data_IF_050570640821
#
_entry.id   IF_050570640821
#
_cell.length_a   1.000
_cell.length_b   1.000
_cell.length_c   1.000
_cell.angle_alpha   90.00
_cell.angle_beta   90.00
_cell.angle_gamma   90.00
#
_symmetry.space_group_name_H-M   'P 1'
#
loop_
_entity.id
_entity.type
_entity.pdbx_description
1 polymer ?
#
# COMPACT_ATOMS: atom_id res chain seq x y z
N UNK A 1 22.99 12.70 20.68
CA UNK A 1 21.84 12.85 19.57
C UNK A 1 22.15 11.37 19.03
N UNK A 2 20.97 10.72 18.95
CA UNK A 2 20.28 9.41 18.45
C UNK A 2 21.22 9.86 17.23
N UNK A 3 21.48 8.85 16.12
CA UNK A 3 21.38 9.25 14.83
C UNK A 3 20.04 8.61 14.04
N UNK A 4 20.00 9.36 12.80
CA UNK A 4 18.40 9.04 12.30
C UNK A 4 18.59 7.72 11.52
N UNK A 5 17.40 7.09 10.95
CA UNK A 5 16.75 5.93 11.04
C UNK A 5 17.78 5.45 9.74
N UNK A 6 18.22 4.94 9.29
CA UNK A 6 19.53 4.70 7.89
C UNK A 6 18.06 4.26 6.54
N UNK A 7 17.30 4.04 6.78
CA UNK A 7 15.74 3.76 6.28
C UNK A 7 14.91 4.46 5.57
N UNK A 8 14.73 5.68 6.57
CA UNK A 8 13.55 5.99 6.24
C UNK A 8 14.22 7.57 7.22
N UNK A 9 15.43 8.35 7.60
CA UNK A 9 15.32 9.65 7.91
C UNK A 9 14.93 9.82 8.83
N UNK A 10 13.88 9.22 9.83
CA UNK A 10 13.87 9.32 11.22
C UNK A 10 14.71 9.90 12.40
N UNK A 11 14.57 10.86 12.98
CA UNK A 11 15.47 10.70 13.88
C UNK A 11 15.32 11.53 15.21
N UNK A 12 13.89 11.40 15.17
CA UNK A 12 13.06 12.45 16.47
C UNK A 12 13.13 10.75 18.22
N UNK A 13 13.74 10.07 17.79
CA UNK A 13 13.60 8.70 18.72
C UNK A 13 14.20 9.92 20.48
N UNK A 14 13.22 9.03 21.01
CA UNK A 14 13.46 9.50 22.11
C UNK A 14 14.37 8.59 23.46
N UNK A 15 14.90 7.00 22.84
CA UNK A 15 15.74 5.87 23.33
C UNK A 15 15.95 5.73 22.26
N UNK A 16 17.71 4.77 22.52
CA UNK A 16 18.01 3.62 22.24
C UNK A 16 17.24 3.03 22.04
N UNK A 17 16.18 2.21 22.73
CA UNK A 17 14.84 1.24 22.89
C UNK A 17 13.81 1.95 21.59
N UNK A 18 13.52 3.05 21.68
CA UNK A 18 13.05 3.14 20.30
C UNK A 18 13.57 3.10 19.37
N UNK A 19 14.44 3.96 18.93
CA UNK A 19 14.97 3.50 17.83
C UNK A 19 15.24 1.62 17.19
N UNK A 20 15.96 1.18 17.88
CA UNK A 20 16.25 -0.37 17.63
C UNK A 20 14.63 -1.29 17.38
N UNK A 21 13.44 -0.67 17.85
CA UNK A 21 12.02 -1.58 18.13
C UNK A 21 11.99 -0.75 16.64
N UNK A 22 11.90 0.45 16.18
CA UNK A 22 11.47 1.10 14.69
C UNK A 22 12.60 0.61 13.79
N UNK A 23 13.46 0.01 14.13
CA UNK A 23 14.76 -0.29 13.14
C UNK A 23 14.26 -2.41 13.05
N UNK A 24 13.49 -2.56 13.79
CA UNK A 24 13.57 -4.23 14.02
C UNK A 24 11.87 -4.51 13.34
N UNK A 25 10.91 -3.43 13.49
CA UNK A 25 9.71 -3.58 13.35
C UNK A 25 9.00 -5.05 12.00
N UNK A 26 8.00 -5.60 11.80
CA UNK A 26 7.71 -6.49 10.72
C UNK A 26 7.61 -5.26 9.48
N UNK A 27 6.82 -4.19 10.07
CA UNK A 27 6.69 -3.29 9.19
C UNK A 27 7.79 -1.99 8.65
N UNK A 28 7.96 -2.43 7.22
CA UNK A 28 9.29 -1.57 6.81
C UNK A 28 8.92 0.31 6.88
N UNK A 29 10.12 0.78 7.06
CA UNK A 29 9.50 2.57 7.50
C UNK A 29 10.08 2.69 6.12
N UNK A 30 8.97 3.86 5.76
CA UNK A 30 8.77 4.57 4.92
C UNK A 30 9.52 5.80 4.89
N UNK A 31 10.61 5.65 3.20
CA UNK A 31 11.75 6.77 3.03
C UNK A 31 11.43 8.31 3.44
N UNK A 32 11.59 8.84 3.83
CA UNK A 32 11.44 10.37 4.15
C UNK A 32 11.46 10.87 2.82
N UNK A 33 10.82 11.19 1.80
CA UNK A 33 10.90 12.29 0.84
C UNK A 33 10.83 13.46 1.40
N UNK A 34 12.46 13.79 1.40
CA UNK A 34 13.01 15.27 1.87
C UNK A 34 12.63 16.17 0.90
N UNK A 35 10.96 17.00 1.15
CA UNK A 35 10.68 17.74 0.48
C UNK A 35 11.17 18.21 -1.09
N UNK A 36 10.83 18.14 -1.52
CA UNK A 36 10.44 18.62 -3.24
C UNK A 36 8.83 18.47 -3.35
N UNK A 37 8.26 18.16 -2.80
CA UNK A 37 6.37 18.46 -3.10
C UNK A 37 5.91 18.60 -2.16
N UNK A 38 5.78 20.14 -2.89
CA UNK A 38 4.82 21.06 -2.83
C UNK A 38 3.43 19.76 -3.23
N UNK A 39 2.73 19.60 -2.43
CA UNK A 39 1.72 18.17 -2.74
C UNK A 39 0.30 18.77 -3.53
N UNK A 40 -0.72 18.51 -4.74
CA UNK A 40 -1.45 18.59 -4.98
C UNK A 40 -2.02 17.69 -4.51
N UNK A 41 -3.38 18.01 -3.85
CA UNK A 41 -3.99 17.02 -2.80
C UNK A 41 -5.04 15.96 -3.69
N UNK A 42 -4.61 16.00 -5.19
CA UNK A 42 -6.20 15.71 -6.14
C UNK A 42 -5.24 14.64 -7.03
N UNK A 43 -5.38 13.75 -7.53
CA UNK A 43 -5.08 12.67 -8.59
C UNK A 43 -5.23 13.01 -9.76
N UNK A 44 -4.35 13.87 -10.63
CA UNK A 44 -4.24 14.31 -12.15
C UNK A 44 -4.80 12.74 -12.86
N UNK A 45 -5.68 13.81 -13.71
CA UNK A 45 -6.04 13.12 -15.49
C UNK A 45 -4.88 12.83 -15.60
N UNK A 46 -4.73 12.10 -16.98
CA UNK A 46 -3.99 11.81 -17.57
C UNK A 46 -3.67 12.71 -18.85
N UNK A 47 -4.70 13.59 -18.85
CA UNK A 47 -4.16 14.93 -19.21
C UNK A 47 -2.73 15.52 -19.58
N UNK A 48 -1.98 15.75 -17.99
CA UNK A 48 -1.46 16.82 -17.59
C UNK A 48 0.31 16.08 -17.63
N UNK A 49 0.56 15.12 -18.47
CA UNK A 49 1.56 14.65 -17.95
C UNK A 49 2.49 15.38 -19.25
N UNK A 50 1.94 16.35 -19.94
CA UNK A 50 2.66 16.94 -20.89
C UNK A 50 3.47 17.67 -20.99
N UNK A 51 3.78 18.48 -19.61
CA UNK A 51 4.30 20.13 -19.37
C UNK A 51 5.29 20.26 -18.31
N UNK A 52 6.21 19.36 -18.13
CA UNK A 52 7.34 19.22 -17.25
C UNK A 52 8.58 19.25 -18.01
N UNK A 53 8.92 19.80 -19.28
CA UNK A 53 10.19 19.80 -19.88
C UNK A 53 10.70 20.69 -20.03
N UNK A 54 12.01 20.86 -19.15
CA UNK A 54 12.47 22.65 -18.93
C UNK A 54 13.07 23.14 -20.18
N UNK A 55 12.47 23.76 -20.83
CA UNK A 55 12.57 24.74 -21.84
C UNK A 55 13.79 25.04 -21.69
N UNK A 56 15.07 25.36 -22.04
CA UNK A 56 16.20 25.69 -21.93
C UNK A 56 17.48 25.13 -23.15
N UNK A 57 16.85 25.43 -24.06
CA UNK A 57 18.31 25.09 -25.66
C UNK A 57 18.23 26.49 -25.32
N UNK A 58 20.00 26.50 -24.61
CA UNK A 58 20.87 27.19 -24.65
C UNK A 58 22.11 26.33 -24.64
N UNK A 59 22.99 26.77 -25.91
CA UNK A 59 24.29 25.76 -26.48
C UNK A 59 25.14 26.35 -25.49
N UNK A 60 25.36 24.91 -25.10
CA UNK A 60 27.01 24.52 -24.01
C UNK A 60 27.06 23.27 -24.12
N UNK A 61 28.02 22.76 -24.69
CA UNK A 61 28.49 21.06 -25.30
C UNK A 61 28.55 19.98 -23.92
N UNK A 62 28.64 20.49 -22.93
CA UNK A 62 28.67 19.56 -21.69
C UNK A 62 27.53 19.35 -20.50
N UNK A 63 27.27 21.35 -20.33
CA UNK A 63 25.97 21.08 -19.29
C UNK A 63 24.94 20.76 -19.55
N UNK A 64 24.55 20.74 -21.09
CA UNK A 64 22.76 20.12 -21.61
C UNK A 64 23.19 18.54 -20.93
N UNK A 65 24.73 17.81 -21.58
CA UNK A 65 24.92 16.31 -21.37
C UNK A 65 24.75 15.94 -19.40
N UNK A 66 25.00 16.74 -18.74
CA UNK A 66 25.27 16.66 -17.22
C UNK A 66 23.74 17.09 -16.77
N UNK A 67 22.97 17.65 -17.44
CA UNK A 67 21.85 17.86 -16.41
C UNK A 67 20.40 16.42 -17.47
N UNK A 68 20.92 16.47 -18.76
CA UNK A 68 20.17 15.04 -19.12
C UNK A 68 20.72 13.81 -18.46
N UNK A 69 22.04 14.00 -17.70
CA UNK A 69 22.07 12.58 -16.77
C UNK A 69 21.58 12.39 -15.67
N UNK A 70 21.44 13.65 -15.52
CA UNK A 70 21.08 13.83 -13.67
C UNK A 70 19.38 13.76 -13.96
N UNK A 71 18.75 14.37 -14.73
CA UNK A 71 17.33 13.70 -15.18
C UNK A 71 17.02 12.43 -15.53
N UNK A 72 17.76 11.83 -15.93
CA UNK A 72 17.80 10.03 -16.40
C UNK A 72 18.08 9.87 -15.01
N UNK A 73 18.90 9.85 -13.96
CA UNK A 73 19.32 9.64 -13.16
C UNK A 73 18.00 9.66 -11.71
N UNK A 74 17.44 10.81 -12.15
CA UNK A 74 16.03 11.37 -11.24
C UNK A 74 14.90 10.30 -11.52
N UNK A 75 14.94 10.17 -13.21
CA UNK A 75 13.71 8.97 -13.20
C UNK A 75 14.04 7.80 -13.32
N UNK A 76 15.25 7.18 -13.34
CA UNK A 76 15.69 5.55 -12.46
C UNK A 76 15.13 5.86 -11.09
N UNK A 77 15.34 6.96 -10.15
CA UNK A 77 14.83 6.93 -9.09
C UNK A 77 13.37 6.50 -8.89
N UNK A 78 13.08 7.33 -10.04
CA UNK A 78 11.27 7.27 -9.80
C UNK A 78 10.72 6.10 -9.81
N UNK A 79 11.45 5.39 -11.29
CA UNK A 79 11.19 3.82 -11.59
C UNK A 79 11.20 2.85 -10.60
N UNK A 80 12.20 3.17 -9.19
CA UNK A 80 12.44 2.17 -8.22
C UNK A 80 11.67 2.55 -7.18
N UNK A 81 10.90 3.49 -7.06
CA UNK A 81 10.33 4.06 -6.31
C UNK A 81 8.64 3.22 -6.69
N UNK A 82 8.42 4.01 -7.83
CA UNK A 82 6.96 3.08 -8.32
C UNK A 82 7.31 1.43 -8.37
N UNK A 83 8.36 1.05 -8.63
CA UNK A 83 8.30 -0.76 -8.52
C UNK A 83 8.05 -1.39 -7.40
N UNK A 84 8.73 -0.47 -6.21
CA UNK A 84 8.46 -1.21 -4.68
C UNK A 84 6.71 -0.35 -4.16
N UNK A 85 6.45 0.45 -4.61
CA UNK A 85 4.82 0.32 -4.08
C UNK A 85 4.16 -0.52 -4.95
N UNK A 86 4.45 -0.64 -6.38
CA UNK A 86 3.31 -1.67 -7.05
C UNK A 86 3.80 -3.20 -6.35
N UNK A 87 5.01 -3.37 -5.80
CA UNK A 87 5.55 -4.76 -5.12
C UNK A 87 4.29 -4.88 -3.69
N UNK A 88 4.56 -3.62 -2.85
CA UNK A 88 3.91 -3.93 -2.07
C UNK A 88 1.77 -3.45 -2.07
N UNK A 89 1.78 -2.64 -3.17
CA UNK A 89 0.10 -2.68 -3.51
C UNK A 89 0.02 -4.84 -3.95
N UNK A 90 0.41 -4.99 -4.97
CA UNK A 90 0.24 -6.62 -5.14
C UNK A 90 0.59 -7.14 -3.84
N UNK A 91 1.32 -7.37 -2.79
CA UNK A 91 1.10 -8.24 -1.40
C UNK A 91 0.13 -7.25 -0.71
N UNK A 92 -0.93 -6.39 -0.54
CA UNK A 92 -1.76 -5.72 0.01
C UNK A 92 -2.84 -6.23 -0.37
N UNK A 93 -3.21 -6.51 -1.96
CA UNK A 93 -3.98 -7.19 -2.56
C UNK A 93 -4.51 -8.76 -2.71
N UNK A 94 -3.16 -9.26 -2.44
CA UNK A 94 -3.22 -10.64 -2.00
C UNK A 94 -3.95 -11.06 -0.29
N UNK A 95 -3.07 -10.35 0.46
CA UNK A 95 -4.31 -9.99 1.53
C UNK A 95 -5.59 -10.09 1.69
N UNK A 96 -6.30 -8.87 0.75
CA UNK A 96 -7.11 -8.99 0.85
C UNK A 96 -7.91 -10.00 0.28
N UNK A 97 -7.30 -10.13 -0.95
CA UNK A 97 -7.88 -11.64 -1.39
C UNK A 97 -8.00 -13.46 -0.44
N UNK A 98 -6.73 -13.48 0.49
CA UNK A 98 -7.16 -14.50 1.75
C UNK A 98 -7.70 -14.22 1.98
N UNK A 99 -8.54 -12.99 2.78
CA UNK A 99 -9.20 -12.95 3.74
C UNK A 99 -10.64 -12.30 2.94
N UNK A 100 -10.85 -12.40 1.55
CA UNK A 100 -12.30 -12.41 0.82
C UNK A 100 -12.39 -13.74 0.96
N UNK A 101 -11.84 -14.93 0.78
CA UNK A 101 -11.71 -16.47 0.70
C UNK A 101 -12.22 -16.78 2.11
N UNK A 102 -11.71 -16.13 3.41
CA UNK A 102 -11.75 -16.76 4.39
C UNK A 102 -13.38 -16.38 4.64
N UNK A 103 -13.68 -15.32 4.35
CA UNK A 103 -14.80 -14.40 4.72
C UNK A 103 -15.90 -15.42 4.03
N UNK A 104 -15.80 -15.81 2.47
CA UNK A 104 -16.80 -16.88 1.68
C UNK A 104 -17.08 -18.20 2.05
N UNK A 105 -15.94 -18.61 2.67
CA UNK A 105 -15.87 -20.02 3.56
C UNK A 105 -16.72 -19.80 4.97
N UNK A 106 -16.38 -18.46 5.73
CA UNK A 106 -17.85 -18.04 6.92
C UNK A 106 -19.33 -18.07 6.36
N UNK A 107 -19.41 -17.93 5.56
CA UNK A 107 -21.15 -17.67 4.78
C UNK A 107 -21.40 -19.31 4.53
N UNK A 108 -20.45 -19.70 3.43
CA UNK A 108 -21.39 -21.04 3.45
C UNK A 108 -21.13 -21.75 4.27
N UNK A 109 -19.97 -21.93 5.37
CA UNK A 109 -20.76 -22.56 6.59
C UNK A 109 -21.80 -22.23 7.54
N UNK A 110 -22.10 -20.83 7.51
CA UNK A 110 -23.06 -20.15 8.22
C UNK A 110 -24.57 -20.39 7.37
N UNK A 111 -24.63 -20.58 5.93
CA UNK A 111 -25.73 -21.15 5.14
C UNK A 111 -26.08 -22.60 5.55
N UNK A 112 -25.12 -23.17 5.70
CA UNK A 112 -25.11 -24.87 6.13
C UNK A 112 -26.36 -24.69 7.79
N UNK A 113 -25.94 -23.69 8.60
CA UNK A 113 -26.48 -23.48 9.73
C UNK A 113 -27.91 -23.17 9.45
N UNK A 114 -28.11 -22.57 8.84
CA UNK A 114 -29.57 -22.13 8.53
C UNK A 114 -29.81 -22.81 7.55
N UNK A 115 -29.71 -24.19 6.98
CA UNK A 115 -30.58 -24.86 6.31
C UNK A 115 -30.83 -25.90 7.39
N UNK A 116 -29.80 -26.32 8.34
CA UNK A 116 -30.60 -27.70 9.55
C UNK A 116 -31.64 -26.80 10.28
N UNK A 117 -30.89 -25.58 10.73
CA UNK A 117 -32.14 -24.96 11.78
C UNK A 117 -33.53 -25.09 11.05
N UNK A 118 -33.49 -24.89 9.69
CA UNK A 118 -34.93 -24.62 9.13
C UNK A 118 -35.52 -26.27 9.07
N UNK A 119 -35.04 -27.38 8.87
CA UNK A 119 -34.94 -28.38 8.67
C UNK A 119 -35.62 -29.26 10.08
N UNK A 120 -35.26 -28.75 11.23
CA UNK A 120 -35.51 -28.74 12.50
C UNK A 120 -36.62 -28.13 13.20
N UNK A 121 -36.45 -26.99 12.51
CA UNK A 121 -37.80 -26.11 12.73
C UNK A 121 -39.34 -26.58 12.36
N UNK A 122 -38.99 -27.52 11.02
CA UNK A 122 -39.93 -27.75 9.76
C UNK A 122 -40.84 -29.37 11.21
N UNK A 123 -39.44 -29.98 10.74
CA UNK A 123 -39.65 -31.40 11.60
C UNK A 123 -40.29 -30.78 13.31
N UNK A 124 -39.73 -29.85 13.86
CA UNK A 124 -40.38 -29.49 15.33
C UNK A 124 -41.95 -29.36 14.87
N UNK A 125 -42.65 -27.95 13.65
CA UNK A 125 -43.89 -27.71 13.22
C UNK A 125 -44.81 -28.88 12.98
N UNK A 126 -43.80 -30.07 12.65
CA UNK A 126 -45.06 -31.57 12.07
C UNK A 126 -45.01 -32.13 12.94
N UNK A 127 -44.21 -32.49 14.39
CA UNK A 127 -44.25 -33.50 15.73
C UNK A 127 -45.68 -32.47 16.57
N UNK A 128 -45.67 -31.42 16.66
CA UNK A 128 -46.53 -30.47 17.07
C UNK A 128 -47.98 -30.59 16.48
N UNK A 129 -47.87 -30.83 15.29
CA UNK A 129 -49.11 -31.11 14.97
C UNK A 129 -49.86 -32.31 14.93
N UNK A 130 -49.16 -33.00 15.04
CA UNK A 130 -49.51 -35.03 14.83
C UNK A 130 -49.89 -35.43 16.51
N UNK A 131 -49.70 -33.90 17.84
CA UNK A 131 -49.55 -34.49 19.01
C UNK A 131 -51.30 -33.54 19.12
N UNK A 132 -51.74 -32.99 18.56
CA UNK A 132 -53.49 -31.84 18.50
C UNK A 132 -54.13 -32.48 17.76
#
# INVERSE_FOLDING_TARGET
MLPPCPKCGKDNFKSTRDRNTHLNRRIPCIPKITEVISYPETIPEPSEVGNNLPNNLKYGGTSSVEELKATIDGLASQMRAISWQLKNTSMDIKGVSDDITELSNQQEAAQSKIQDLEETMSQHTALTKKSV
#
